data_IF_627304908751
#
_entry.id   IF_627304908751
#
_cell.length_a   1.000
_cell.length_b   1.000
_cell.length_c   1.000
_cell.angle_alpha   90.00
_cell.angle_beta   90.00
_cell.angle_gamma   90.00
#
_symmetry.space_group_name_H-M   'P 1'
#
loop_
_entity.id
_entity.type
_entity.pdbx_description
1 polymer ?
#
# COMPACT_ATOMS: atom_id res chain seq x y z
N UNK A 1 11.47 -20.16 0.23
CA UNK A 1 10.45 -19.61 1.45
C UNK A 1 11.18 -19.37 2.39
N UNK A 2 11.61 -17.91 2.82
CA UNK A 2 12.00 -17.53 3.90
C UNK A 2 10.90 -17.82 4.88
N UNK A 3 11.13 -18.53 6.09
CA UNK A 3 10.93 -18.88 7.01
C UNK A 3 10.48 -20.58 6.65
N UNK A 4 10.04 -21.35 5.50
CA UNK A 4 9.77 -22.84 5.25
C UNK A 4 10.39 -23.86 5.84
N UNK A 5 12.15 -23.25 6.33
CA UNK A 5 12.82 -24.69 7.14
C UNK A 5 13.36 -24.05 8.01
N UNK A 6 13.10 -23.17 9.00
CA UNK A 6 13.23 -22.68 10.87
C UNK A 6 12.12 -22.15 10.71
N UNK A 7 11.41 -22.82 11.88
CA UNK A 7 10.29 -22.34 13.26
C UNK A 7 10.38 -21.11 13.70
N UNK A 8 10.18 -19.82 12.45
CA UNK A 8 10.33 -18.41 12.97
C UNK A 8 9.34 -17.89 12.30
N UNK A 9 8.92 -16.72 13.16
CA UNK A 9 7.89 -15.96 12.52
C UNK A 9 8.48 -14.93 11.90
N UNK A 10 7.66 -14.80 11.05
CA UNK A 10 7.90 -13.45 9.60
C UNK A 10 7.13 -12.62 9.14
N UNK A 11 7.16 -11.48 8.86
CA UNK A 11 6.13 -10.64 8.82
C UNK A 11 6.44 -9.55 7.99
N UNK A 12 5.84 -9.18 6.75
CA UNK A 12 6.06 -7.69 6.38
C UNK A 12 5.27 -6.69 6.65
N UNK A 13 6.32 -5.55 7.33
CA UNK A 13 5.72 -4.87 7.96
C UNK A 13 4.58 -3.21 7.10
N UNK A 14 3.21 -3.64 7.02
CA UNK A 14 2.61 -2.73 6.47
C UNK A 14 1.46 -2.37 7.22
N UNK A 15 1.21 -1.11 8.09
CA UNK A 15 0.77 -0.52 8.95
C UNK A 15 -0.89 -0.64 8.55
N UNK A 16 -0.78 -0.24 7.47
CA UNK A 16 -2.27 0.09 6.69
C UNK A 16 -2.92 -0.96 6.75
N UNK A 17 -2.57 -2.25 7.35
CA UNK A 17 -3.71 -3.42 7.30
C UNK A 17 -4.28 -3.20 8.29
N UNK A 18 -3.48 -3.17 9.45
CA UNK A 18 -3.69 -3.18 10.82
C UNK A 18 -5.11 -1.68 11.17
N UNK A 19 -4.95 -0.99 10.67
CA UNK A 19 -5.62 0.73 10.62
C UNK A 19 -7.17 -0.10 11.14
N UNK A 20 -7.90 0.24 11.77
CA UNK A 20 -9.62 0.25 12.44
C UNK A 20 -10.23 0.79 10.66
N UNK A 21 -9.69 2.14 10.53
CA UNK A 21 -9.91 2.33 9.17
C UNK A 21 -10.21 1.30 8.32
N UNK A 22 -8.99 0.55 7.77
CA UNK A 22 -8.87 -0.57 6.71
C UNK A 22 -9.89 -1.77 7.29
N UNK A 23 -10.37 -1.68 8.61
CA UNK A 23 -11.38 -2.97 8.62
C UNK A 23 -12.72 -2.41 8.50
N UNK A 24 -12.91 -1.10 8.39
CA UNK A 24 -14.23 -0.53 8.19
C UNK A 24 -14.17 -0.25 6.73
N UNK A 25 -13.41 -0.29 5.86
CA UNK A 25 -13.55 -0.16 4.61
C UNK A 25 -13.98 -1.94 3.75
N UNK A 26 -13.30 -2.82 4.73
CA UNK A 26 -13.71 -4.15 4.44
C UNK A 26 -15.21 -4.35 4.81
N UNK A 27 -15.66 -4.40 6.34
CA UNK A 27 -16.77 -4.23 6.66
C UNK A 27 -17.49 -3.48 5.72
N UNK A 28 -17.84 -2.31 4.98
CA UNK A 28 -18.17 -1.64 3.77
C UNK A 28 -18.55 -2.92 2.36
N UNK A 29 -17.37 -3.31 2.29
CA UNK A 29 -17.10 -4.02 0.98
C UNK A 29 -18.38 -5.47 1.30
N UNK A 30 -17.57 -6.08 2.60
CA UNK A 30 -17.69 -7.62 2.86
C UNK A 30 -19.38 -7.74 3.25
N UNK A 31 -20.05 -5.88 3.46
CA UNK A 31 -21.43 -6.12 4.27
C UNK A 31 -22.71 -5.63 3.07
N UNK A 32 -22.22 -5.87 1.83
CA UNK A 32 -22.31 -5.31 0.31
C UNK A 32 -22.97 -4.56 0.52
N UNK A 33 -22.74 -3.15 1.27
CA UNK A 33 -23.34 -2.11 0.85
C UNK A 33 -23.27 -0.86 -0.47
N UNK A 34 -21.65 -1.40 -1.00
CA UNK A 34 -21.21 -0.73 -2.33
C UNK A 34 -21.89 -1.54 -2.73
N UNK A 35 -22.61 -3.00 -3.54
CA UNK A 35 -23.04 -3.96 -4.12
C UNK A 35 -21.73 -4.69 -4.63
N UNK A 36 -21.95 -5.46 -5.50
CA UNK A 36 -21.14 -5.76 -6.47
C UNK A 36 -19.56 -4.72 -6.45
N UNK A 37 -18.69 -5.03 -6.54
CA UNK A 37 -17.55 -4.22 -6.65
C UNK A 37 -17.50 -4.45 -8.34
N UNK A 38 -16.86 -3.44 -8.99
CA UNK A 38 -16.76 -2.75 -10.09
C UNK A 38 -15.47 -2.78 -10.38
N UNK A 39 -14.90 -1.59 -9.47
CA UNK A 39 -13.49 -1.09 -9.95
C UNK A 39 -12.40 -0.69 -8.75
N UNK A 40 -11.35 -0.50 -8.87
CA UNK A 40 -10.43 0.04 -8.10
C UNK A 40 -9.44 0.87 -8.27
N UNK A 41 -9.99 2.24 -7.97
CA UNK A 41 -8.35 3.28 -8.45
C UNK A 41 -7.85 3.66 -7.15
N UNK A 42 -6.59 2.99 -7.34
CA UNK A 42 -5.20 3.82 -5.76
C UNK A 42 -4.20 4.33 -6.45
N UNK A 43 -4.28 5.29 -6.18
CA UNK A 43 -3.13 6.39 -6.10
C UNK A 43 -1.93 6.55 -5.20
N UNK A 44 -1.30 6.86 -5.23
CA UNK A 44 -0.06 7.08 -4.40
C UNK A 44 1.24 7.96 -4.71
N UNK A 45 1.25 9.35 -4.69
CA UNK A 45 2.63 9.76 -5.33
C UNK A 45 2.87 10.71 -4.15
N UNK A 46 3.98 11.18 -3.99
CA UNK A 46 4.87 12.11 -3.28
C UNK A 46 5.64 12.67 -3.92
N UNK A 47 5.67 14.20 -4.07
CA UNK A 47 6.77 14.97 -4.33
C UNK A 47 7.75 15.02 -3.08
N UNK A 48 8.39 14.18 -3.35
CA UNK A 48 9.81 15.12 -2.98
C UNK A 48 11.05 16.19 -3.65
N UNK A 49 10.48 17.12 -2.73
CA UNK A 49 10.96 18.73 -3.17
C UNK A 49 12.17 19.21 -4.04
N UNK A 50 12.38 18.77 -5.05
CA UNK A 50 13.24 19.25 -5.89
C UNK A 50 13.87 18.19 -6.95
N UNK A 51 14.17 18.66 -7.93
CA UNK A 51 14.69 17.66 -8.96
C UNK A 51 15.80 17.28 -8.27
N UNK A 52 15.96 15.74 -8.03
CA UNK A 52 16.92 14.70 -7.14
C UNK A 52 18.17 15.82 -8.12
N UNK A 53 19.21 16.50 -6.99
CA UNK A 53 20.44 16.92 -8.03
C UNK A 53 21.28 15.60 -8.22
N UNK A 54 21.62 14.61 -7.73
CA UNK A 54 22.21 13.71 -7.84
C UNK A 54 21.40 12.12 -7.20
N UNK A 55 21.84 11.00 -7.16
CA UNK A 55 21.50 9.44 -7.10
C UNK A 55 21.67 9.29 -5.53
N UNK A 56 21.80 10.51 -4.38
CA UNK A 56 22.38 9.99 -3.17
C UNK A 56 20.98 9.62 -2.46
N UNK A 57 20.00 10.70 -2.64
CA UNK A 57 18.75 10.18 -2.33
C UNK A 57 18.32 8.78 -2.53
N UNK A 58 18.08 7.94 -1.25
CA UNK A 58 17.24 6.94 -1.55
C UNK A 58 16.36 6.41 -1.86
N UNK A 59 15.56 6.92 -2.70
CA UNK A 59 14.75 6.94 -3.62
C UNK A 59 14.69 7.13 -4.90
N UNK A 60 16.36 7.56 -5.47
CA UNK A 60 16.38 7.44 -6.61
C UNK A 60 17.99 6.62 -6.52
N UNK A 61 18.82 6.30 -5.47
CA UNK A 61 19.81 5.35 -5.74
C UNK A 61 19.53 3.87 -6.21
N UNK A 62 19.95 3.57 -7.37
CA UNK A 62 19.57 2.29 -7.55
C UNK A 62 20.60 0.98 -6.58
N UNK A 63 21.65 0.95 -5.94
CA UNK A 63 22.49 0.66 -4.87
C UNK A 63 21.50 -0.06 -3.39
N UNK A 64 20.52 1.87 -3.42
CA UNK A 64 19.29 0.90 -2.50
C UNK A 64 18.37 0.55 -2.90
N UNK A 65 17.60 -0.57 -3.75
CA UNK A 65 16.81 -0.58 -4.72
C UNK A 65 15.60 0.73 -4.51
N UNK A 66 16.31 1.89 -4.80
CA UNK A 66 15.73 3.11 -4.78
C UNK A 66 14.33 3.18 -6.07
N UNK A 67 13.06 3.35 -5.69
CA UNK A 67 12.60 3.10 -6.36
C UNK A 67 10.93 3.76 -6.42
N UNK A 68 9.96 3.86 -6.71
CA UNK A 68 8.53 3.84 -6.55
C UNK A 68 8.07 2.43 -5.98
N UNK A 69 7.83 2.15 -7.18
CA UNK A 69 6.87 0.56 -6.20
C UNK A 69 7.49 0.13 -5.16
N UNK A 70 8.43 -0.05 -4.47
CA UNK A 70 9.17 -0.40 -3.23
C UNK A 70 8.59 1.03 -2.21
N UNK A 71 9.00 2.26 -2.68
CA UNK A 71 8.53 3.11 -1.85
C UNK A 71 7.25 4.40 -1.31
N UNK A 72 6.86 4.01 -2.65
CA UNK A 72 5.38 4.66 -2.86
C UNK A 72 3.79 4.00 -3.78
N UNK A 73 4.70 3.29 -4.51
CA UNK A 73 3.14 2.20 -5.39
C UNK A 73 3.25 1.01 -5.16
N UNK A 74 3.76 0.69 -3.59
CA UNK A 74 3.83 -0.42 -2.83
C UNK A 74 2.08 -0.31 -2.09
N UNK A 75 1.62 1.00 -1.84
CA UNK A 75 0.66 1.50 -1.00
C UNK A 75 -0.18 1.51 -1.72
N UNK A 76 -0.56 2.08 -3.25
CA UNK A 76 -1.93 1.89 -4.22
C UNK A 76 -2.08 0.09 -4.54
N UNK A 77 -0.84 -0.40 -4.73
CA UNK A 77 -1.19 -1.61 -4.81
C UNK A 77 -1.89 -2.42 -3.32
N UNK A 78 -1.61 -2.00 -2.29
CA UNK A 78 -1.68 -2.66 -1.14
C UNK A 78 -3.13 -2.23 -1.06
N UNK A 79 -3.60 -1.52 -1.21
CA UNK A 79 -5.22 -1.29 -1.30
C UNK A 79 -6.06 -1.88 -2.34
N UNK A 80 -5.71 -2.49 -3.16
CA UNK A 80 -5.74 -3.20 -4.33
C UNK A 80 -5.95 -4.67 -3.39
N UNK A 81 -4.38 -5.06 -3.28
CA UNK A 81 -4.91 -6.46 -2.64
C UNK A 81 -5.94 -6.78 -1.30
N UNK A 82 -6.22 -5.74 -0.53
CA UNK A 82 -7.03 -5.24 0.48
C UNK A 82 -8.06 -5.84 0.17
N UNK A 83 -8.56 -4.72 -1.05
CA UNK A 83 -10.26 -4.88 -1.84
C UNK A 83 -10.05 -6.43 -2.17
N UNK A 84 -9.31 -7.02 -2.85
CA UNK A 84 -9.34 -8.75 -2.77
C UNK A 84 -9.13 -9.36 -1.82
N UNK A 85 -8.80 -9.54 -1.12
CA UNK A 85 -9.07 -10.07 0.88
C UNK A 85 -10.67 -9.84 0.58
N UNK A 86 -11.55 -9.15 0.40
CA UNK A 86 -12.89 -9.03 0.98
C UNK A 86 -13.56 -9.24 -0.05
N UNK A 87 -13.10 -9.38 -1.47
CA UNK A 87 -13.96 -9.95 -2.28
C UNK A 87 -13.73 -11.39 -3.03
N UNK A 88 -12.79 -12.16 -2.79
CA UNK A 88 -12.49 -13.10 -3.16
C UNK A 88 -11.51 -14.01 -2.28
N UNK A 89 -12.30 -15.70 -2.25
CA UNK A 89 -11.36 -16.51 -1.11
C UNK A 89 -9.95 -16.65 -1.30
N UNK A 90 -9.17 -16.76 -0.45
CA UNK A 90 -7.49 -16.66 -0.34
C UNK A 90 -6.41 -17.35 -1.40
N UNK A 91 -7.17 -18.88 -1.57
CA UNK A 91 -7.06 -19.59 -3.11
C UNK A 91 -7.19 -18.50 -4.02
N UNK A 92 -8.08 -18.10 -4.14
CA UNK A 92 -8.33 -17.65 -6.05
C UNK A 92 -7.78 -16.07 -5.89
N UNK A 93 -7.10 -15.51 -4.89
CA UNK A 93 -6.83 -13.98 -4.95
C UNK A 93 -5.15 -14.05 -5.42
N UNK A 94 -5.55 -14.08 -6.89
CA UNK A 94 -4.70 -13.82 -8.08
C UNK A 94 -4.99 -12.85 -9.16
N UNK A 95 -4.69 -11.55 -8.97
CA UNK A 95 -4.84 -10.52 -9.89
C UNK A 95 -3.75 -10.84 -11.06
N UNK A 96 -4.30 -10.91 -12.19
CA UNK A 96 -3.64 -10.57 -13.54
C UNK A 96 -3.25 -9.48 -14.31
N UNK A 97 -1.67 -9.32 -13.79
CA UNK A 97 -1.36 -7.85 -14.56
C UNK A 97 -1.59 -7.84 -16.26
N UNK A 98 -2.73 -7.30 -16.42
CA UNK A 98 -2.83 -6.90 -17.95
C UNK A 98 -1.90 -6.06 -18.49
N UNK A 99 -1.55 -4.68 -17.97
CA UNK A 99 -0.39 -4.04 -18.86
C UNK A 99 0.09 -2.90 -17.73
N UNK A 100 1.30 -2.55 -18.21
CA UNK A 100 2.21 -1.52 -17.31
C UNK A 100 2.62 -0.78 -18.19
N UNK A 101 2.26 0.95 -17.59
CA UNK A 101 3.09 1.69 -18.20
C UNK A 101 4.40 2.26 -16.86
N UNK A 102 5.49 2.46 -17.15
CA UNK A 102 6.39 3.32 -16.57
C UNK A 102 7.10 4.31 -17.15
N UNK A 103 7.35 5.65 -16.71
CA UNK A 103 8.65 6.70 -16.70
C UNK A 103 9.50 6.40 -15.69
N UNK A 104 10.56 6.67 -16.54
CA UNK A 104 11.70 6.25 -15.41
C UNK A 104 11.89 7.41 -15.44
N UNK A 105 13.19 8.18 -14.35
CA UNK A 105 13.76 9.36 -14.01
C UNK A 105 15.34 9.25 -15.12
N UNK A 106 15.28 10.31 -15.55
CA UNK A 106 16.39 10.63 -16.40
C UNK A 106 17.77 9.80 -16.18
N UNK A 107 17.70 10.23 -14.86
CA UNK A 107 19.97 10.23 -14.17
C UNK A 107 20.18 8.81 -13.80
N UNK A 108 18.57 8.67 -12.92
CA UNK A 108 19.34 7.23 -12.48
C UNK A 108 18.55 5.54 -13.26
N UNK A 109 18.07 5.84 -14.07
CA UNK A 109 16.94 4.97 -14.66
C UNK A 109 15.95 4.34 -14.22
N UNK A 110 16.03 4.51 -12.92
CA UNK A 110 14.93 3.76 -11.61
C UNK A 110 13.59 4.36 -12.14
N UNK A 111 12.42 3.86 -11.71
CA UNK A 111 11.07 4.43 -12.22
C UNK A 111 10.46 5.59 -11.43
N UNK A 112 9.90 6.45 -12.21
CA UNK A 112 9.97 7.83 -11.85
C UNK A 112 8.14 8.25 -11.96
N UNK A 113 7.70 7.25 -12.26
CA UNK A 113 6.12 7.20 -12.20
C UNK A 113 5.96 5.50 -13.11
N UNK A 114 5.00 5.35 -12.73
CA UNK A 114 4.05 3.88 -13.00
C UNK A 114 2.69 4.26 -12.98
N UNK A 115 2.01 3.48 -13.61
CA UNK A 115 0.94 2.99 -14.14
C UNK A 115 0.18 1.47 -14.03
N UNK A 116 -0.54 0.81 -13.36
CA UNK A 116 -0.66 -0.27 -13.43
C UNK A 116 -2.09 -1.26 -13.62
N UNK A 117 -2.22 -1.78 -14.71
CA UNK A 117 -3.91 -2.44 -14.84
C UNK A 117 -3.82 -3.54 -14.72
N UNK A 118 -4.84 -4.24 -13.17
CA UNK A 118 -4.93 -5.35 -12.85
C UNK A 118 -6.21 -5.32 -13.03
N UNK A 119 -6.27 -7.24 -13.54
CA UNK A 119 -7.64 -7.67 -13.96
C UNK A 119 -7.71 -8.52 -12.21
N UNK A 120 -8.99 -8.69 -11.71
CA UNK A 120 -8.83 -10.16 -11.14
C UNK A 120 -10.60 -10.75 -11.81
N UNK A 121 -10.39 -11.88 -11.92
CA UNK A 121 -11.41 -13.09 -12.38
C UNK A 121 -12.16 -13.42 -11.49
N UNK A 122 -13.60 -13.19 -10.78
CA UNK A 122 -14.56 -13.96 -9.65
C UNK A 122 -15.26 -14.58 -11.09
N UNK A 123 -15.71 -15.89 -9.79
CA UNK A 123 -16.85 -16.67 -10.98
C UNK A 123 -18.21 -15.72 -11.00
N UNK A 124 -19.23 -15.19 -12.18
CA UNK A 124 -20.23 -14.72 -12.43
C UNK A 124 -21.18 -14.48 -10.89
N UNK A 125 -21.38 -15.88 -9.80
CA UNK A 125 -22.15 -15.44 -8.97
C UNK A 125 -21.35 -14.28 -7.91
N UNK A 126 -19.92 -13.92 -8.23
CA UNK A 126 -19.60 -13.40 -7.26
C UNK A 126 -18.76 -11.89 -7.91
N UNK A 127 -19.78 -11.71 -8.95
CA UNK A 127 -19.38 -10.16 -9.09
C UNK A 127 -18.65 -10.19 -10.54
N UNK A 128 -17.99 -11.47 -11.38
CA UNK A 128 -17.37 -11.59 -12.48
C UNK A 128 -15.89 -10.91 -12.30
N UNK A 129 -15.72 -10.20 -13.52
CA UNK A 129 -14.38 -9.63 -13.85
C UNK A 129 -14.36 -8.18 -13.68
N UNK A 130 -13.43 -7.63 -12.44
CA UNK A 130 -13.05 -6.26 -12.35
C UNK A 130 -12.06 -5.92 -12.95
N UNK A 131 -11.78 -4.68 -12.40
CA UNK A 131 -10.49 -4.04 -13.40
C UNK A 131 -9.75 -3.27 -11.16
N UNK A 132 -8.56 -3.08 -11.17
CA UNK A 132 -7.98 -2.70 -10.78
C UNK A 132 -6.68 -1.23 -11.37
N UNK A 133 -7.19 -0.08 -11.20
CA UNK A 133 -5.95 0.96 -11.54
C UNK A 133 -5.23 1.46 -10.38
N UNK A 134 -3.49 0.82 -10.35
CA UNK A 134 -2.66 1.76 -9.43
C UNK A 134 -1.86 2.70 -10.13
N UNK A 135 -1.43 3.21 -9.52
CA UNK A 135 -0.71 4.58 -10.23
C UNK A 135 0.10 5.45 -8.59
N UNK A 136 1.27 5.80 -9.40
CA UNK A 136 1.97 6.76 -8.70
C UNK A 136 3.01 7.32 -9.22
N UNK A 137 3.42 8.51 -8.22
CA UNK A 137 4.41 9.41 -9.31
C UNK A 137 5.43 9.92 -8.06
N UNK A 138 6.64 10.27 -7.98
CA UNK A 138 7.68 11.37 -7.44
C UNK A 138 7.28 12.51 -7.77
N UNK A 139 6.41 13.28 -8.77
CA UNK A 139 6.61 14.38 -9.29
C UNK A 139 5.17 15.18 -8.69
N UNK A 140 4.18 14.11 -8.18
CA UNK A 140 2.97 14.89 -7.68
C UNK A 140 2.76 14.70 -5.97
N UNK A 141 2.14 15.80 -5.49
CA UNK A 141 2.02 16.03 -4.61
C UNK A 141 0.63 16.59 -4.25
N UNK A 142 -0.53 16.04 -5.05
CA UNK A 142 -1.63 17.14 -5.18
C UNK A 142 -2.61 16.41 -3.83
N UNK A 143 -1.92 15.60 -3.05
CA UNK A 143 -2.07 15.47 -1.69
C UNK A 143 -1.96 16.72 -0.63
N UNK A 144 -0.90 17.15 -0.49
CA UNK A 144 -0.27 18.39 0.38
C UNK A 144 -0.76 19.68 -0.54
N UNK A 145 -1.15 19.61 -1.67
CA UNK A 145 -1.70 20.80 -2.41
C UNK A 145 -2.96 20.99 -2.04
N UNK A 146 -3.74 19.86 -1.94
CA UNK A 146 -5.11 19.59 -1.59
C UNK A 146 -5.11 20.22 0.34
N UNK A 147 -4.23 19.23 1.03
CA UNK A 147 -4.38 19.66 2.63
C UNK A 147 -4.54 20.96 2.54
N UNK A 148 -3.02 21.95 2.15
CA UNK A 148 -2.61 23.41 2.34
C UNK A 148 -4.09 24.18 1.96
N UNK A 149 -4.88 24.10 1.19
CA UNK A 149 -6.18 24.68 0.56
C UNK A 149 -7.31 23.74 1.35
N UNK A 150 -7.36 23.11 2.40
CA UNK A 150 -8.52 22.58 2.69
C UNK A 150 -9.46 22.05 2.08
N UNK A 151 -8.84 21.73 0.88
CA UNK A 151 -9.46 20.69 -0.22
C UNK A 151 -9.59 19.24 0.28
N UNK A 152 -10.63 18.06 -0.21
CA UNK A 152 -10.56 16.76 0.14
C UNK A 152 -10.32 16.00 -1.44
N UNK A 153 -9.04 15.64 -1.71
CA UNK A 153 -8.86 14.91 -3.01
C UNK A 153 -8.72 13.31 -2.63
N UNK A 154 -9.70 12.40 -2.61
CA UNK A 154 -9.42 11.24 -1.94
C UNK A 154 -8.47 10.24 -3.70
N UNK A 155 -7.27 9.98 -2.84
CA UNK A 155 -6.39 9.42 -4.05
C UNK A 155 -6.86 8.03 -3.82
N UNK A 156 -7.57 7.25 -2.88
CA UNK A 156 -8.07 5.80 -3.82
C UNK A 156 -9.45 5.31 -3.52
N UNK A 157 -10.45 4.75 -4.62
CA UNK A 157 -11.98 5.29 -5.06
C UNK A 157 -11.92 3.74 -5.08
N UNK A 158 -12.78 2.76 -4.37
CA UNK A 158 -13.15 1.24 -3.98
C UNK A 158 -14.43 1.38 -4.95
N UNK A 159 -14.92 1.13 -6.02
CA UNK A 159 -16.61 1.54 -6.70
C UNK A 159 -17.29 0.08 -7.05
N UNK A 160 -18.39 -0.35 -5.92
CA UNK A 160 -19.88 -1.07 -6.49
C UNK A 160 -20.69 -0.22 -7.28
N UNK A 161 -21.67 -0.98 -7.53
CA UNK A 161 -22.85 -0.71 -8.31
C UNK A 161 -23.86 0.21 -7.61
N UNK A 162 -23.71 0.02 -6.36
CA UNK A 162 -24.41 0.78 -5.02
C UNK A 162 -23.95 1.86 -4.60
N UNK A 163 -22.40 1.80 -4.44
CA UNK A 163 -21.66 3.49 -4.12
C UNK A 163 -20.56 3.24 -4.48
N UNK A 164 -19.05 4.00 -3.66
CA UNK A 164 -18.05 3.63 -2.98
C UNK A 164 -17.31 4.18 -1.90
N UNK A 165 -16.89 3.43 -1.39
CA UNK A 165 -15.85 4.33 -0.59
C UNK A 165 -14.37 5.02 -0.81
N UNK A 166 -14.29 6.40 -0.66
CA UNK A 166 -13.04 7.07 -0.99
C UNK A 166 -12.42 7.17 0.37
N UNK A 167 -10.88 7.00 0.30
CA UNK A 167 -10.16 7.06 1.34
C UNK A 167 -9.27 8.52 1.15
N UNK A 168 -8.65 9.17 1.65
CA UNK A 168 -8.46 10.26 1.85
C UNK A 168 -6.76 9.78 2.02
N UNK A 169 -5.74 10.47 1.32
CA UNK A 169 -4.41 10.41 1.36
C UNK A 169 -4.05 10.85 2.73
N UNK A 170 -2.50 10.29 3.54
CA UNK A 170 -2.00 9.62 2.34
C UNK A 170 -2.35 8.15 2.65
N UNK A 171 -2.12 7.21 1.22
CA UNK A 171 -2.45 6.05 0.81
C UNK A 171 -1.70 4.78 2.16
N UNK A 172 -0.39 5.32 2.87
CA UNK A 172 0.28 4.74 3.79
C UNK A 172 -0.12 4.83 5.42
N UNK A 173 -1.06 5.59 5.70
CA UNK A 173 -1.27 6.37 6.57
C UNK A 173 -2.35 7.27 6.95
N UNK A 174 -3.48 6.85 6.12
CA UNK A 174 -5.15 7.50 6.03
C UNK A 174 -5.68 7.31 7.37
N UNK A 175 -6.42 8.61 7.35
CA UNK A 175 -7.16 9.40 8.77
C UNK A 175 -8.72 9.43 8.22
N UNK A 176 -8.96 9.25 7.23
CA UNK A 176 -10.28 9.84 6.34
C UNK A 176 -10.64 8.83 5.37
N UNK A 177 -12.08 8.61 5.52
CA UNK A 177 -12.66 7.58 5.34
C UNK A 177 -14.24 8.68 4.61
N UNK A 178 -14.58 8.24 3.21
CA UNK A 178 -16.03 8.62 2.81
C UNK A 178 -16.78 7.87 1.76
N UNK A 179 -17.93 7.02 2.57
CA UNK A 179 -18.59 6.17 1.46
C UNK A 179 -19.70 7.08 1.26
N UNK A 180 -20.02 6.58 -0.35
CA UNK A 180 -21.36 7.59 -0.99
C UNK A 180 -22.07 6.64 -1.33
N UNK A 181 -22.91 6.17 -1.27
CA UNK A 181 -24.07 5.22 -1.01
C UNK A 181 -25.72 5.58 -2.00
N UNK A 182 -26.03 4.62 -3.16
CA UNK A 182 -26.57 4.88 -3.65
C UNK A 182 -28.21 5.24 -3.00
N UNK A 183 -28.52 4.83 -1.54
CA UNK A 183 -29.86 5.49 -0.62
C UNK A 183 -29.25 6.58 0.20
N UNK A 184 -28.49 7.43 0.05
CA UNK A 184 -28.43 8.67 0.61
C UNK A 184 -26.86 8.59 1.96
N UNK A 185 -26.84 7.76 2.28
CA UNK A 185 -25.73 8.00 3.14
C UNK A 185 -24.38 8.57 2.36
N UNK A 186 -24.00 9.38 2.87
CA UNK A 186 -22.54 10.29 2.61
C UNK A 186 -22.07 10.44 4.16
N UNK A 187 -20.85 9.89 4.31
CA UNK A 187 -20.85 9.74 5.82
C UNK A 187 -19.05 10.12 5.66
N UNK A 188 -18.21 11.31 6.24
CA UNK A 188 -17.18 11.86 6.09
C UNK A 188 -16.94 11.48 7.46
N UNK A 189 -15.79 10.01 7.98
CA UNK A 189 -15.55 9.99 9.12
C UNK A 189 -13.97 10.07 9.36
N UNK A 190 -13.68 10.60 10.35
CA UNK A 190 -12.21 10.28 10.77
C UNK A 190 -11.71 9.45 12.06
N UNK A 191 -10.57 9.20 11.45
CA UNK A 191 -9.99 7.61 12.18
C UNK A 191 -8.77 7.77 13.19
N UNK A 192 -8.83 8.73 14.51
CA UNK A 192 -7.68 8.93 15.18
C UNK A 192 -6.95 7.75 15.13
N UNK A 193 -5.59 8.10 15.18
CA UNK A 193 -4.78 7.32 15.46
C UNK A 193 -3.50 7.50 16.67
N UNK A 194 -4.02 6.83 17.72
CA UNK A 194 -4.08 7.62 19.30
C UNK A 194 -2.00 7.29 19.36
N UNK A 195 -2.24 7.81 20.89
CA UNK A 195 -0.54 7.68 21.19
C UNK A 195 -0.71 7.85 22.65
N UNK A 196 0.57 7.67 22.98
CA UNK A 196 0.67 7.91 24.45
C UNK A 196 0.46 9.46 24.95
N UNK A 197 0.27 10.33 24.11
CA UNK A 197 0.18 11.67 24.17
C UNK A 197 0.87 13.06 24.52
N UNK A 198 0.75 14.34 24.51
CA UNK A 198 2.03 14.85 25.08
C UNK A 198 2.01 15.11 26.41
N UNK A 199 3.21 15.29 26.98
CA UNK A 199 3.99 15.01 28.26
C UNK A 199 4.64 13.82 28.35
N UNK A 200 4.49 12.48 27.60
CA UNK A 200 4.75 11.18 27.83
C UNK A 200 6.03 10.82 27.52
N UNK A 201 7.00 12.01 27.25
CA UNK A 201 8.33 11.77 26.78
C UNK A 201 8.78 10.84 25.57
N UNK A 202 7.43 10.46 25.11
CA UNK A 202 7.27 9.61 23.90
C UNK A 202 7.89 10.56 22.27
N UNK A 203 8.26 9.39 21.79
CA UNK A 203 8.41 10.40 20.42
C UNK A 203 8.73 8.94 19.47
N UNK A 204 8.25 9.52 18.06
CA UNK A 204 8.56 8.22 16.77
C UNK A 204 8.89 9.25 15.83
N UNK A 205 9.08 8.18 14.40
CA UNK A 205 9.83 9.07 13.49
C UNK A 205 11.48 8.90 13.75
N UNK A 206 12.62 9.22 12.29
CA UNK A 206 13.70 8.86 12.03
C UNK A 206 14.45 10.05 12.48
N UNK A 207 15.44 10.20 13.45
CA UNK A 207 16.07 11.55 13.29
C UNK A 207 16.74 11.63 12.19
N UNK A 208 16.86 13.37 11.73
CA UNK A 208 16.92 14.30 12.60
C UNK A 208 14.87 14.64 13.28
N UNK A 209 14.07 14.09 12.04
CA UNK A 209 12.92 14.71 12.23
C UNK A 209 12.05 13.40 12.38
N UNK A 210 12.07 14.32 14.16
CA UNK A 210 10.60 13.29 14.90
C UNK A 210 9.46 13.51 14.82
N UNK A 211 8.46 13.13 14.82
CA UNK A 211 6.73 13.49 15.03
C UNK A 211 6.79 13.52 16.26
N UNK A 212 5.31 14.96 16.69
CA UNK A 212 5.04 15.45 17.45
C UNK A 212 5.11 14.28 18.64
N UNK A 213 5.14 15.48 19.84
CA UNK A 213 5.21 13.98 21.13
C UNK A 213 4.61 13.12 21.21
N UNK A 214 4.13 12.29 21.28
CA UNK A 214 2.70 11.39 21.71
C UNK A 214 2.24 11.27 20.33
N UNK A 215 2.68 10.91 19.30
CA UNK A 215 1.95 10.32 18.44
C UNK A 215 1.98 9.18 17.79
N UNK A 216 1.02 8.28 17.34
CA UNK A 216 1.28 6.87 17.46
C UNK A 216 1.45 5.93 16.10
N UNK A 217 1.11 7.28 15.45
CA UNK A 217 1.09 6.64 13.79
C UNK A 217 0.54 5.54 13.33
N UNK A 218 -0.15 4.57 14.48
CA UNK A 218 -0.80 3.64 14.15
C UNK A 218 -0.02 2.38 14.51
N UNK A 219 1.42 2.53 13.81
CA UNK A 219 2.59 1.65 14.18
C UNK A 219 2.77 0.77 15.32
N UNK A 220 2.08 0.84 16.55
CA UNK A 220 1.52 -0.57 18.08
C UNK A 220 0.04 -1.36 17.07
N UNK A 221 -0.38 -1.16 16.02
CA UNK A 221 -1.73 -2.21 16.03
C UNK A 221 -0.61 -3.20 15.14
N UNK A 222 0.17 -3.14 14.23
CA UNK A 222 0.98 -4.06 13.48
C UNK A 222 2.04 -4.92 14.91
N UNK A 223 2.55 -4.07 15.66
CA UNK A 223 3.21 -4.43 16.65
C UNK A 223 2.48 -5.15 17.53
N UNK A 224 1.64 -5.05 18.13
CA UNK A 224 0.49 -6.00 18.43
C UNK A 224 -0.01 -7.18 18.25
N UNK A 225 -0.03 -7.44 17.03
CA UNK A 225 -0.50 -8.51 16.05
C UNK A 225 0.60 -9.33 16.10
N UNK A 226 1.96 -8.54 15.94
CA UNK A 226 3.28 -9.48 15.48
C UNK A 226 3.26 -10.00 16.92
N UNK A 227 3.50 -9.27 17.87
CA UNK A 227 3.42 -10.11 19.49
C UNK A 227 2.55 -11.07 19.84
N UNK A 228 1.64 -11.01 19.54
CA UNK A 228 -0.08 -12.04 19.70
C UNK A 228 0.50 -12.94 18.74
N UNK A 229 0.79 -13.36 17.52
CA UNK A 229 1.30 -13.99 16.73
C UNK A 229 2.43 -14.99 16.77
N UNK A 230 3.46 -13.90 17.80
CA UNK A 230 4.80 -14.82 18.61
C UNK A 230 3.99 -15.79 19.96
N UNK A 231 3.14 -15.28 20.59
CA UNK A 231 2.73 -15.85 21.81
C UNK A 231 1.54 -16.94 21.55
N UNK A 232 1.20 -16.83 20.42
CA UNK A 232 0.09 -18.00 19.39
C UNK A 232 0.66 -19.23 19.49
N UNK A 233 2.03 -18.55 19.00
CA UNK A 233 2.96 -19.82 17.89
C UNK A 233 2.49 -19.39 16.43
N UNK A 234 1.95 -18.75 15.76
CA UNK A 234 1.70 -18.58 14.32
C UNK A 234 3.28 -17.61 13.55
N UNK A 235 3.16 -18.49 12.03
CA UNK A 235 4.31 -17.54 11.48
C UNK A 235 4.37 -16.59 10.70
N UNK A 236 3.53 -16.15 11.08
CA UNK A 236 3.23 -15.01 10.15
C UNK A 236 1.93 -14.12 10.36
N UNK A 237 1.79 -12.70 10.58
CA UNK A 237 0.68 -11.76 10.52
C UNK A 237 -0.79 -12.14 10.10
N UNK A 238 -1.92 -11.63 11.10
CA UNK A 238 -3.10 -11.78 11.12
C UNK A 238 -3.74 -11.31 9.45
N UNK A 239 -2.84 -10.18 9.52
CA UNK A 239 -3.70 -9.63 8.08
C UNK A 239 -3.06 -9.31 6.76
N UNK A 240 -2.00 -9.68 6.90
CA UNK A 240 -1.13 -9.60 5.73
C UNK A 240 0.03 -10.82 5.62
N UNK A 241 -0.84 -12.38 4.62
CA UNK A 241 0.26 -13.53 4.46
C UNK A 241 1.74 -13.21 3.80
N UNK A 242 2.50 -14.22 3.91
CA UNK A 242 3.39 -14.39 3.06
C UNK A 242 3.38 -14.48 1.76
N UNK A 243 2.12 -15.67 1.47
CA UNK A 243 2.07 -15.67 0.28
C UNK A 243 1.50 -13.89 -0.34
N UNK A 244 0.55 -13.37 -0.13
CA UNK A 244 -0.07 -12.12 -0.42
C UNK A 244 1.51 -10.95 -0.96
N UNK A 245 2.18 -11.12 0.75
CA UNK A 245 3.55 -10.48 0.37
C UNK A 245 3.85 -10.58 -0.71
N UNK A 246 4.67 -12.30 -0.85
CA UNK A 246 5.34 -12.70 -2.44
C UNK A 246 4.54 -12.26 -3.72
N UNK A 247 3.20 -12.32 -3.87
CA UNK A 247 2.32 -12.00 -5.01
C UNK A 247 2.38 -10.62 -5.11
N UNK A 248 2.17 -9.53 -4.20
CA UNK A 248 2.38 -8.16 -4.03
C UNK A 248 4.00 -8.17 -4.63
N UNK A 249 4.61 -8.50 -4.16
CA UNK A 249 6.48 -8.69 -5.05
C UNK A 249 6.50 -8.95 -6.73
N UNK A 250 5.83 -10.40 -6.80
CA UNK A 250 6.01 -10.61 -8.40
C UNK A 250 5.33 -9.52 -8.92
N UNK A 251 4.17 -9.14 -8.75
CA UNK A 251 3.11 -7.76 -9.55
C UNK A 251 4.49 -6.82 -9.86
N UNK A 252 5.07 -6.04 -8.70
CA UNK A 252 6.03 -5.08 -8.96
C UNK A 252 6.96 -5.91 -10.22
N UNK A 253 7.40 -7.04 -9.78
CA UNK A 253 8.90 -6.86 -10.10
C UNK A 253 8.67 -7.56 -11.58
N UNK A 254 7.66 -8.07 -11.76
CA UNK A 254 7.05 -8.40 -13.36
C UNK A 254 7.02 -6.77 -13.70
N UNK A 255 6.19 -5.70 -13.47
CA UNK A 255 6.22 -4.60 -13.72
C UNK A 255 7.50 -3.83 -14.12
N UNK A 256 8.56 -3.95 -13.20
CA UNK A 256 9.60 -3.43 -13.33
C UNK A 256 10.48 -4.46 -14.70
N UNK A 257 9.87 -5.48 -14.95
CA UNK A 257 10.85 -6.29 -16.04
C UNK A 257 10.21 -5.70 -17.26
N UNK A 258 9.16 -5.87 -17.25
CA UNK A 258 8.63 -5.01 -18.71
C UNK A 258 8.66 -4.00 -18.74
N UNK A 259 9.39 -3.25 -18.34
CA UNK A 259 9.43 -1.41 -18.15
C UNK A 259 11.30 -1.44 -18.80
N UNK A 260 11.93 -2.76 -18.37
CA UNK A 260 13.54 -2.51 -18.59
C UNK A 260 14.12 -1.73 -17.47
N UNK A 261 13.76 -1.98 -16.55
CA UNK A 261 14.24 -1.62 -14.81
C UNK A 261 15.17 -2.20 -14.65
N UNK A 262 16.13 -2.37 -14.32
CA UNK A 262 16.93 -3.29 -14.09
C UNK A 262 18.10 -2.76 -12.76
N UNK A 263 18.40 -3.32 -11.28
CA UNK A 263 19.58 -2.91 -10.35
C UNK A 263 20.58 -3.42 -10.70
N UNK A 264 21.64 -3.21 -9.93
CA UNK A 264 22.82 -3.64 -10.32
C UNK A 264 22.83 -4.86 -9.35
N UNK A 265 23.76 -6.28 -9.99
CA UNK A 265 23.76 -7.51 -9.33
C UNK A 265 23.66 -7.86 -7.72
N UNK A 266 24.19 -6.69 -7.08
CA UNK A 266 24.80 -7.18 -6.00
C UNK A 266 22.87 -6.46 -4.88
N UNK A 267 22.21 -5.83 -5.79
CA UNK A 267 20.79 -5.67 -5.24
C UNK A 267 19.71 -7.03 -5.92
N UNK A 268 20.39 -7.44 -6.96
CA UNK A 268 19.31 -8.09 -7.51
C UNK A 268 19.65 -9.74 -7.22
N UNK A 269 20.82 -10.24 -7.21
CA UNK A 269 21.03 -11.34 -6.36
C UNK A 269 20.51 -12.00 -4.88
N UNK A 270 20.00 -13.24 -5.31
CA UNK A 270 19.36 -14.28 -4.01
C UNK A 270 20.31 -14.56 -2.91
N UNK A 271 21.89 -14.71 -3.36
CA UNK A 271 22.64 -15.40 -2.89
C UNK A 271 23.54 -14.59 -1.86
N UNK A 272 24.21 -14.91 -0.85
CA UNK A 272 24.51 -14.25 0.33
C UNK A 272 24.90 -15.17 1.15
N UNK A 273 26.67 -14.73 1.39
CA UNK A 273 27.02 -13.70 1.50
C UNK A 273 27.79 -12.59 0.15
N UNK A 274 27.40 -11.76 -0.01
CA UNK A 274 27.92 -11.18 -1.49
C UNK A 274 29.71 -11.87 -1.67
N UNK A 275 29.83 -11.99 -2.72
CA UNK A 275 31.19 -12.13 -3.13
C UNK A 275 31.91 -11.07 -3.00
N UNK A 276 33.15 -10.75 -2.33
CA UNK A 276 33.72 -9.46 -2.58
C UNK A 276 34.25 -9.19 -3.94
#
# INVERSE_FOLDING_TARGET
>A
MLGGGKNVFCEKAFTTRYFPLSLYVQEIIESGRIGPLERVLAEHSLSYAGDFVDDNHIMMNPMLAGRIPVGGGIYSLTWVFEVLRSVQPELSRQPRLIKSAVAKYYYTEVDAMSTILLEFSRSKADGGTDHAVTSTSLRLSNDSIAKENDAMVPNIRIQGQYGEVQIVPPAYGPTRTRPILKHGLVADKEWPQPGPGKGSGWYTGYRPALNPEGEGHGLFWEADDAGRGIMEGRKEGSRLGLDESILIMEVMDKVRSEAGVRYPYEVETAGYPLQP
#
